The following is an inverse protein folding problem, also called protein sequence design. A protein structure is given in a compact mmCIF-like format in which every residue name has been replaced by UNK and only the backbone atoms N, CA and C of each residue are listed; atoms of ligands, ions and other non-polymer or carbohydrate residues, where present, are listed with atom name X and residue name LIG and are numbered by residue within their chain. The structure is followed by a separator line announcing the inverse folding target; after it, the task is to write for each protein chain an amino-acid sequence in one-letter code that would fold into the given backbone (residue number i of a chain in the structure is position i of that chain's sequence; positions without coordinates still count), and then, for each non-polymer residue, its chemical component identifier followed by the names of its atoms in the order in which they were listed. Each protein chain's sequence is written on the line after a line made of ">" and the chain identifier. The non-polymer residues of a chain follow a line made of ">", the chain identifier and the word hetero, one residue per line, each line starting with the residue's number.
data_IF_142475200660
#
_entry.id   IF_142475200660
#
_cell.length_a   1.000
_cell.length_b   1.000
_cell.length_c   1.000
_cell.angle_alpha   90.00
_cell.angle_beta   90.00
_cell.angle_gamma   90.00
#
_symmetry.space_group_name_H-M   'P 1'
#
loop_
_entity.id
_entity.type
_entity.pdbx_description
1 polymer ?
#
# COMPACT_ATOMS: atom_id res chain seq x y z
N UNK A 1 -16.25 -1.62 5.76
CA UNK A 1 -14.81 -1.98 6.80
C UNK A 1 -14.97 -0.96 7.74
N UNK A 2 -15.10 -0.58 9.12
CA UNK A 2 -15.00 0.49 9.82
C UNK A 2 -13.71 1.24 9.34
N UNK A 3 -13.98 2.99 8.85
CA UNK A 3 -12.62 3.56 8.71
C UNK A 3 -11.28 3.34 9.73
N UNK A 4 -11.33 3.07 10.93
CA UNK A 4 -10.61 3.06 11.96
C UNK A 4 -10.16 1.73 11.93
N UNK A 5 -11.02 0.43 11.45
CA UNK A 5 -9.99 -0.42 11.88
C UNK A 5 -9.49 -0.67 10.49
N UNK A 6 -9.90 0.32 8.86
CA UNK A 6 -9.07 -0.12 8.15
C UNK A 6 -7.49 0.78 8.45
N UNK A 7 -7.71 1.72 9.29
CA UNK A 7 -6.29 2.43 9.98
C UNK A 7 -5.63 1.95 9.87
N UNK A 8 -6.18 1.29 11.29
CA UNK A 8 -5.36 -0.13 12.54
C UNK A 8 -4.57 -0.90 11.83
N UNK A 9 -5.58 -1.17 10.77
CA UNK A 9 -4.70 -2.41 9.48
C UNK A 9 -3.54 -1.80 8.77
N UNK A 10 -3.71 -0.91 8.05
CA UNK A 10 -2.93 -0.39 7.67
C UNK A 10 -1.54 0.05 8.30
N UNK A 11 -1.79 0.79 9.35
CA UNK A 11 -0.80 0.78 10.65
C UNK A 11 -0.34 -0.06 11.06
N UNK A 12 -0.59 -1.55 10.74
CA UNK A 12 0.18 -2.96 11.12
C UNK A 12 0.94 -3.21 9.72
N UNK A 13 0.47 -2.81 8.62
CA UNK A 13 1.62 -3.18 7.80
C UNK A 13 2.66 -2.26 7.37
N UNK A 14 2.57 -1.23 8.03
CA UNK A 14 3.70 -0.28 8.38
C UNK A 14 4.30 -0.09 9.18
N UNK A 15 4.63 -0.69 10.20
CA UNK A 15 4.94 -1.28 11.61
C UNK A 15 6.15 -2.31 11.30
N UNK A 16 6.78 -2.49 11.81
CA UNK A 16 7.84 -3.58 12.07
C UNK A 16 7.09 -5.24 11.99
N UNK A 17 7.95 -5.98 10.79
CA UNK A 17 7.26 -7.02 10.23
C UNK A 17 6.13 -6.87 9.43
N UNK A 18 5.66 -5.76 9.02
CA UNK A 18 4.37 -5.54 8.69
C UNK A 18 5.16 -6.19 7.03
N UNK A 19 4.19 -5.39 6.04
CA UNK A 19 4.37 -5.76 4.39
C UNK A 19 5.28 -4.51 3.89
N UNK A 20 4.84 -3.18 4.01
CA UNK A 20 6.00 -2.05 4.25
C UNK A 20 7.64 -2.49 4.98
N UNK A 21 7.50 -2.97 5.74
CA UNK A 21 9.07 -2.89 6.28
C UNK A 21 9.65 -4.13 5.80
N UNK A 22 9.13 -5.29 5.48
CA UNK A 22 9.73 -6.26 4.49
C UNK A 22 10.40 -5.94 3.16
N UNK A 23 9.12 -5.06 2.64
CA UNK A 23 9.69 -4.61 1.17
C UNK A 23 10.50 -3.70 0.79
N UNK A 24 10.72 -2.58 2.42
CA UNK A 24 11.91 -1.82 2.65
C UNK A 24 13.15 -2.16 2.67
N UNK A 25 13.23 -3.59 3.15
CA UNK A 25 14.60 -4.63 3.44
C UNK A 25 14.74 -5.61 1.76
N UNK A 26 14.02 -5.40 0.63
CA UNK A 26 13.86 -5.53 -0.64
C UNK A 26 13.05 -7.27 -0.53
N UNK A 27 11.93 -7.54 0.43
CA UNK A 27 11.81 -8.82 0.75
C UNK A 27 10.22 -8.41 0.15
N UNK A 28 9.79 -8.93 -1.03
CA UNK A 28 8.65 -8.79 -1.67
C UNK A 28 7.74 -10.44 -1.90
N UNK A 29 6.72 -10.24 -1.26
CA UNK A 29 5.82 -11.43 -1.18
C UNK A 29 4.46 -11.05 -1.73
N UNK A 30 4.03 -11.61 -2.95
CA UNK A 30 3.08 -11.24 -3.95
C UNK A 30 1.60 -11.77 -3.23
N UNK A 31 1.57 -12.66 -2.21
CA UNK A 31 0.28 -12.94 -1.48
C UNK A 31 0.34 -11.82 -0.19
N UNK A 32 1.43 -11.30 0.28
CA UNK A 32 0.96 -10.21 1.78
C UNK A 32 0.69 -8.81 0.59
N UNK A 33 1.59 -8.74 -0.28
CA UNK A 33 0.59 -8.00 -1.28
C UNK A 33 -0.59 -7.43 -1.84
N UNK A 34 -1.62 -8.77 -2.09
CA UNK A 34 -2.82 -8.95 -2.42
C UNK A 34 -3.47 -8.55 -1.18
N UNK A 35 -3.11 -9.20 -0.19
CA UNK A 35 -3.82 -8.69 1.17
C UNK A 35 -3.80 -7.42 1.73
N UNK A 36 -2.50 -6.76 1.09
CA UNK A 36 -2.72 -4.86 1.36
C UNK A 36 -4.13 -4.77 0.52
N UNK A 37 -3.65 -4.70 -0.72
CA UNK A 37 -4.67 -4.23 -1.96
C UNK A 37 -6.26 -4.64 -1.49
N UNK A 38 -6.10 -5.70 -0.99
CA UNK A 38 -7.60 -6.29 -0.02
C UNK A 38 -7.99 -4.63 0.97
N UNK A 39 -6.99 -4.24 1.73
CA UNK A 39 -7.52 -3.69 2.72
C UNK A 39 -7.44 -2.05 1.69
N UNK A 40 -6.78 -1.64 1.44
CA UNK A 40 -7.07 -0.19 0.38
C UNK A 40 -8.38 0.02 -1.06
N UNK A 41 -8.33 -1.39 -1.56
CA UNK A 41 -9.70 -1.64 -1.95
C UNK A 41 -11.18 -1.73 -1.22
N UNK A 42 -11.05 -1.75 0.16
CA UNK A 42 -11.75 -1.76 1.22
C UNK A 42 -12.45 0.02 1.79
N UNK A 43 -10.84 0.91 1.29
CA UNK A 43 -11.68 2.01 1.43
C UNK A 43 -12.19 2.81 0.28
N UNK A 44 -13.92 3.33 1.39
CA UNK A 44 -14.98 3.77 0.35
C UNK A 44 -14.86 5.21 1.10
N UNK A 45 -14.40 6.13 0.61
CA UNK A 45 -14.58 7.79 0.62
C UNK A 45 -15.24 8.32 -0.29
N UNK A 46 -16.49 8.93 0.03
CA UNK A 46 -17.37 9.86 -0.59
C UNK A 46 -16.40 11.09 -0.92
N UNK A 47 -17.33 12.07 -1.62
CA UNK A 47 -17.22 13.46 -1.55
C UNK A 47 -17.13 14.38 -0.73
N UNK A 48 -17.91 13.86 0.39
CA UNK A 48 -18.64 14.36 1.28
C UNK A 48 -18.01 13.85 2.94
N UNK A 49 -16.98 12.76 2.88
CA UNK A 49 -16.67 12.23 3.97
C UNK A 49 -15.40 13.04 4.34
N UNK A 50 -15.25 13.08 5.82
CA UNK A 50 -14.35 13.55 6.40
C UNK A 50 -12.55 12.59 6.17
N UNK A 51 -11.71 12.55 5.61
CA UNK A 51 -10.45 11.52 5.39
C UNK A 51 -9.44 11.54 6.82
N UNK A 52 -9.71 10.36 7.73
CA UNK A 52 -9.03 10.39 8.82
C UNK A 52 -7.36 10.35 8.58
N UNK A 53 -6.64 11.91 9.08
CA UNK A 53 -5.58 12.66 8.86
C UNK A 53 -4.55 11.48 9.10
N UNK A 54 -4.63 10.48 9.89
CA UNK A 54 -4.02 8.74 9.64
C UNK A 54 -3.61 8.35 8.40
N UNK A 55 -5.57 8.31 7.96
CA UNK A 55 -5.38 7.25 6.66
C UNK A 55 -4.63 8.26 5.58
N UNK A 56 -4.82 9.55 5.34
CA UNK A 56 -4.18 9.98 4.63
C UNK A 56 -2.62 9.94 4.31
N UNK A 57 -1.82 9.97 5.69
CA UNK A 57 -0.81 10.04 6.10
C UNK A 57 -0.08 8.67 5.65
N UNK A 58 -1.01 7.13 5.78
CA UNK A 58 -0.69 6.21 5.43
C UNK A 58 -0.64 6.22 3.99
N UNK A 59 -1.17 6.11 2.88
CA UNK A 59 -1.87 6.21 1.63
C UNK A 59 -0.96 6.99 0.62
N UNK A 60 -0.65 8.13 0.92
CA UNK A 60 0.19 9.53 0.74
C UNK A 60 1.20 9.05 0.09
N UNK A 61 1.79 8.71 1.11
CA UNK A 61 3.58 8.50 0.51
C UNK A 61 3.47 7.14 -0.14
N UNK A 62 2.93 6.47 -0.07
CA UNK A 62 2.93 5.25 -0.49
C UNK A 62 3.51 4.56 -1.98
N UNK A 63 2.92 5.09 -2.85
CA UNK A 63 3.35 4.45 -4.04
C UNK A 63 4.65 5.28 -4.26
N UNK A 64 5.12 6.48 -4.05
CA UNK A 64 6.72 6.83 -3.78
C UNK A 64 7.66 5.97 -3.63
N UNK A 65 7.12 5.61 -2.24
CA UNK A 65 7.61 4.52 -1.47
C UNK A 65 8.23 3.19 -2.28
N UNK A 66 6.80 2.56 -2.93
CA UNK A 66 6.82 1.52 -3.51
C UNK A 66 8.04 1.60 -4.41
N UNK A 67 7.76 2.75 -5.19
CA UNK A 67 8.81 2.87 -6.42
C UNK A 67 10.01 2.72 -6.16
N UNK A 68 10.56 3.26 -4.97
CA UNK A 68 11.80 3.65 -4.57
C UNK A 68 12.16 2.27 -3.86
N UNK A 69 11.38 1.22 -3.83
CA UNK A 69 12.64 -0.15 -3.72
C UNK A 69 12.18 -0.87 -4.73
N UNK A 70 12.05 -0.48 -5.80
CA UNK A 70 11.96 -1.19 -6.96
C UNK A 70 13.57 -2.07 -6.68
N UNK A 71 14.50 -1.42 -7.19
CA UNK A 71 15.84 -1.96 -7.01
C UNK A 71 16.24 -2.54 -5.75
N UNK A 72 15.79 -2.24 -4.64
CA UNK A 72 16.58 -3.66 -3.29
C UNK A 72 15.22 -4.34 -3.19
N UNK A 73 14.06 -4.69 -4.36
CA UNK A 73 13.53 -6.02 -4.35
C UNK A 73 14.56 -6.37 -5.72
N UNK A 74 14.51 -5.99 -6.35
CA UNK A 74 16.05 -6.57 -7.61
C UNK A 74 16.99 -7.03 -6.73
N UNK A 75 17.79 -6.32 -6.18
CA UNK A 75 19.32 -6.60 -5.61
C UNK A 75 19.51 -7.53 -4.45
N UNK A 76 17.45 -8.28 -4.26
CA UNK A 76 17.65 -9.33 -3.03
C UNK A 76 17.10 -10.43 -3.96
N UNK A 77 17.00 -10.87 -5.50
CA UNK A 77 16.19 -11.52 -6.23
C UNK A 77 15.18 -11.64 -6.51
N UNK A 78 14.50 -10.64 -5.95
CA UNK A 78 12.65 -10.93 -6.26
C UNK A 78 12.37 -10.76 -7.16
N UNK A 79 10.84 -11.09 -7.62
CA UNK A 79 10.45 -10.85 -8.62
C UNK A 79 9.87 -9.43 -9.06
N UNK A 80 10.61 -8.56 -9.91
CA UNK A 80 10.56 -7.22 -9.80
C UNK A 80 9.22 -7.14 -11.16
N UNK A 81 8.95 -8.40 -11.95
CA UNK A 81 7.67 -7.51 -12.68
C UNK A 81 6.50 -8.17 -11.92
N UNK A 82 6.22 -8.97 -11.33
CA UNK A 82 5.49 -9.06 -10.25
C UNK A 82 5.06 -7.83 -9.19
N UNK A 83 6.68 -7.18 -8.88
CA UNK A 83 6.66 -5.98 -7.80
C UNK A 83 5.65 -4.65 -8.75
N UNK A 84 6.71 -4.56 -9.78
CA UNK A 84 5.58 -4.05 -10.68
C UNK A 84 4.54 -4.02 -10.83
N UNK A 85 3.56 -4.78 -11.04
CA UNK A 85 2.57 -5.07 -11.50
C UNK A 85 1.61 -4.75 -10.04
N UNK A 86 1.86 -4.94 -8.41
CA UNK A 86 1.63 -4.36 -7.38
C UNK A 86 2.02 -2.85 -7.29
N UNK A 87 2.55 -2.35 -7.64
CA UNK A 87 2.96 -1.25 -7.29
C UNK A 87 1.98 -0.07 -8.74
N UNK A 88 1.53 -0.72 -9.59
CA UNK A 88 0.50 -0.62 -10.46
C UNK A 88 -0.38 -0.44 -9.88
N UNK A 89 -1.31 -1.82 -9.88
CA UNK A 89 -2.34 -2.26 -8.47
C UNK A 89 -2.79 -1.13 -7.19
N UNK A 90 -1.68 -0.77 -6.89
CA UNK A 90 -1.69 0.29 -5.61
C UNK A 90 -2.28 1.46 -5.94
N UNK A 91 -1.81 2.04 -7.47
CA UNK A 91 -2.01 3.88 -7.91
C UNK A 91 -3.18 3.46 -8.27
N UNK A 92 -3.61 2.44 -9.17
CA UNK A 92 -4.87 2.26 -9.54
C UNK A 92 -6.15 2.65 -8.56
N UNK A 93 -5.56 1.32 -7.72
CA UNK A 93 -7.05 1.28 -6.19
C UNK A 93 -7.26 2.57 -5.96
N UNK A 94 -5.88 3.44 -5.42
CA UNK A 94 -5.75 4.69 -4.64
C UNK A 94 -6.31 5.57 -5.78
N UNK A 95 -6.38 5.65 -6.82
CA UNK A 95 -7.00 7.03 -7.77
C UNK A 95 -8.41 6.64 -7.60
N UNK A 96 -8.70 5.34 -7.70
CA UNK A 96 -10.57 4.82 -7.70
C UNK A 96 -10.63 5.39 -6.10
N UNK A 97 -10.03 5.23 -5.21
CA UNK A 97 -10.90 5.33 -3.54
C UNK A 97 -10.77 6.74 -3.22
N UNK A 98 -9.49 7.49 -3.52
CA UNK A 98 -9.81 8.84 -3.14
C UNK A 98 -9.22 10.17 -4.20
N UNK A 99 -9.44 9.54 -5.69
CA UNK A 99 -9.93 10.49 -6.69
C UNK A 99 -8.31 11.04 -6.77
N UNK A 100 -7.02 10.38 -6.57
CA UNK A 100 -5.86 11.10 -6.19
C UNK A 100 -5.36 10.62 -7.76
N UNK A 101 -4.33 10.97 -8.32
CA UNK A 101 -3.12 10.31 -9.57
C UNK A 101 -2.03 10.10 -8.61
#
# INVERSE_FOLDING_TARGET
>A
MEIEILVEKLDAEWADGGFFALVRDGLFDVRRGDRVLEILRAIDITENDDVPSRLLSLIWFMPSFLEWQVDRVRERGGDTDAYRRFIAEVHNTLENSIGVP
#
